data_IF_611202700782
#
_entry.id   IF_611202700782
#
_cell.length_a   1.000
_cell.length_b   1.000
_cell.length_c   1.000
_cell.angle_alpha   90.00
_cell.angle_beta   90.00
_cell.angle_gamma   90.00
#
_symmetry.space_group_name_H-M   'P 1'
#
loop_
_entity.id
_entity.type
_entity.pdbx_description
1 polymer ?
#
# COMPACT_ATOMS: atom_id res chain seq x y z
N UNK A 1 14.59 -14.72 -13.50
CA UNK A 1 13.90 -14.31 -12.21
C UNK A 1 12.65 -15.45 -11.73
N UNK A 2 13.36 -15.65 -10.12
CA UNK A 2 12.35 -16.62 -9.79
C UNK A 2 11.33 -15.55 -9.18
N UNK A 3 9.68 -15.98 -9.41
CA UNK A 3 8.61 -15.44 -9.06
C UNK A 3 8.88 -16.18 -7.36
N UNK A 4 8.74 -14.73 -6.42
CA UNK A 4 8.52 -14.70 -5.05
C UNK A 4 7.65 -15.58 -5.25
N UNK A 5 7.18 -16.17 -4.46
CA UNK A 5 6.09 -17.52 -3.61
C UNK A 5 5.24 -15.99 -3.37
N UNK A 6 3.83 -16.00 -3.27
CA UNK A 6 2.60 -14.88 -3.49
C UNK A 6 2.68 -15.27 -1.64
N UNK A 7 2.90 -14.53 -0.89
CA UNK A 7 2.29 -14.65 0.87
C UNK A 7 1.48 -13.76 1.22
N UNK A 8 0.11 -14.45 1.34
CA UNK A 8 -1.25 -13.69 1.50
C UNK A 8 -1.13 -13.07 2.93
N UNK A 9 -0.50 -13.43 3.72
CA UNK A 9 -0.30 -12.52 5.11
C UNK A 9 0.48 -11.65 5.39
N UNK A 10 1.85 -11.38 3.93
CA UNK A 10 2.27 -10.44 4.87
C UNK A 10 2.18 -8.99 4.24
N UNK A 11 1.64 -8.26 5.42
CA UNK A 11 1.55 -6.94 5.85
C UNK A 11 2.38 -5.85 5.07
N UNK A 12 1.82 -5.21 4.45
CA UNK A 12 2.39 -4.00 3.77
C UNK A 12 2.14 -2.43 4.31
N UNK A 13 3.09 -1.43 4.73
CA UNK A 13 2.58 -0.24 4.75
C UNK A 13 2.95 0.67 3.72
N UNK A 14 2.14 1.55 3.38
CA UNK A 14 2.09 2.54 2.19
C UNK A 14 2.11 4.15 3.01
N UNK A 15 2.40 4.62 2.50
CA UNK A 15 2.46 5.87 2.93
C UNK A 15 2.62 7.06 1.75
N UNK A 16 1.42 7.93 1.76
CA UNK A 16 0.89 8.56 0.96
C UNK A 16 0.31 10.39 0.74
N UNK A 17 0.45 11.29 0.15
CA UNK A 17 -0.49 12.33 0.56
C UNK A 17 -2.05 12.32 0.44
N UNK A 18 -2.74 12.75 1.06
CA UNK A 18 -3.96 12.73 1.12
C UNK A 18 -4.83 12.90 0.39
N UNK A 19 -3.90 13.52 -0.89
CA UNK A 19 -5.07 13.91 -2.33
C UNK A 19 -4.73 12.32 -2.71
N UNK A 20 -3.77 11.47 -2.99
CA UNK A 20 -3.63 9.83 -3.18
C UNK A 20 -4.28 9.02 -2.34
N UNK A 21 -4.35 9.08 -1.51
CA UNK A 21 -5.67 8.84 -0.78
C UNK A 21 -7.04 8.60 -1.08
N UNK A 22 -7.34 9.67 -0.66
CA UNK A 22 -8.55 10.37 -1.75
C UNK A 22 -8.82 9.43 -3.18
N UNK A 23 -7.62 9.45 -3.68
CA UNK A 23 -8.29 9.17 -5.49
C UNK A 23 -7.82 7.99 -5.26
N UNK A 24 -6.96 6.31 -4.55
CA UNK A 24 -7.19 5.61 -4.25
C UNK A 24 -8.55 4.91 -3.82
N UNK A 25 -9.12 6.04 -2.82
CA UNK A 25 -10.77 5.50 -2.14
C UNK A 25 -11.40 5.31 -3.02
N UNK A 26 -12.01 6.69 -3.95
CA UNK A 26 -12.52 6.89 -5.69
C UNK A 26 -12.38 5.52 -5.89
N UNK A 27 -10.83 5.32 -6.43
CA UNK A 27 -10.84 4.31 -7.17
C UNK A 27 -11.34 2.63 -7.06
N UNK A 28 -11.13 2.62 -5.88
CA UNK A 28 -11.42 1.55 -5.53
C UNK A 28 -13.18 1.12 -5.07
N UNK A 29 -14.06 2.41 -4.43
CA UNK A 29 -14.86 2.52 -4.79
C UNK A 29 -15.87 2.00 -5.95
N UNK A 30 -15.40 2.60 -7.02
CA UNK A 30 -16.18 3.01 -8.62
C UNK A 30 -15.67 1.46 -8.76
N UNK A 31 -14.48 0.48 -9.11
CA UNK A 31 -14.65 -0.91 -8.91
C UNK A 31 -15.31 -1.33 -8.05
N UNK A 32 -15.66 -1.29 -6.83
CA UNK A 32 -16.46 -2.23 -6.14
C UNK A 32 -17.75 -1.75 -6.27
N UNK A 33 -18.10 -0.81 -7.21
CA UNK A 33 -19.64 -0.49 -7.37
C UNK A 33 -19.82 -1.01 -8.79
N UNK A 34 -18.94 -1.46 -9.85
CA UNK A 34 -19.10 -1.55 -11.23
C UNK A 34 -19.21 -3.47 -11.21
N UNK A 35 -18.13 -4.03 -10.29
CA UNK A 35 -18.26 -5.04 -9.93
C UNK A 35 -19.43 -5.55 -8.95
N UNK A 36 -19.62 -4.98 -8.24
CA UNK A 36 -20.94 -5.17 -7.25
C UNK A 36 -22.64 -5.01 -7.97
N UNK A 37 -22.40 -4.03 -9.15
CA UNK A 37 -23.45 -4.33 -10.10
C UNK A 37 -24.43 -2.73 -9.64
N UNK A 38 -23.56 -2.08 -9.56
CA UNK A 38 -23.84 -0.47 -9.49
C UNK A 38 -23.34 0.51 -10.14
N UNK A 39 -23.09 0.07 -11.17
CA UNK A 39 -22.48 0.87 -12.30
C UNK A 39 -22.74 2.19 -12.78
N UNK A 40 -24.01 3.00 -12.34
CA UNK A 40 -24.65 4.03 -12.18
C UNK A 40 -24.07 4.92 -11.05
N UNK A 41 -23.35 4.34 -9.97
CA UNK A 41 -22.97 4.88 -8.88
C UNK A 41 -21.50 5.34 -8.80
N UNK A 42 -20.80 4.93 -10.17
CA UNK A 42 -19.27 4.73 -10.03
C UNK A 42 -19.12 6.50 -10.33
N UNK A 43 -17.94 7.45 -9.37
CA UNK A 43 -17.99 8.57 -9.48
C UNK A 43 -17.23 9.16 -10.99
N UNK A 44 -16.37 8.53 -11.02
CA UNK A 44 -15.22 8.49 -12.18
C UNK A 44 -16.15 9.12 -13.60
N UNK A 45 -17.56 8.84 -13.48
CA UNK A 45 -18.34 8.93 -14.68
C UNK A 45 -18.94 10.66 -15.05
N UNK A 46 -18.81 11.32 -13.23
CA UNK A 46 -18.86 12.42 -13.09
C UNK A 46 -18.21 13.20 -14.08
N UNK A 47 -16.85 12.67 -14.63
CA UNK A 47 -15.84 13.47 -15.36
C UNK A 47 -16.26 13.76 -16.87
N UNK A 48 -17.32 12.91 -17.26
CA UNK A 48 -17.87 13.55 -18.40
C UNK A 48 -19.31 14.19 -18.76
N UNK A 49 -19.24 14.91 -19.62
CA UNK A 49 -20.33 15.94 -19.69
C UNK A 49 -22.04 15.11 -19.43
N UNK A 50 -21.70 13.63 -20.20
CA UNK A 50 -23.11 12.80 -19.80
C UNK A 50 -22.57 11.78 -18.99
N UNK A 51 -22.20 12.15 -18.05
CA UNK A 51 -21.75 10.75 -17.15
C UNK A 51 -23.32 9.98 -16.19
N UNK A 52 -23.96 10.65 -16.54
CA UNK A 52 -25.24 10.27 -15.95
C UNK A 52 -25.67 9.50 -17.01
N UNK A 53 -25.69 9.32 -17.93
CA UNK A 53 -26.68 8.71 -19.18
C UNK A 53 -25.73 7.62 -19.99
N UNK A 54 -24.50 7.48 -19.40
CA UNK A 54 -23.65 6.46 -19.59
C UNK A 54 -23.85 5.55 -18.48
N UNK A 55 -23.83 5.94 -16.80
CA UNK A 55 -24.25 4.93 -16.07
C UNK A 55 -25.25 4.37 -16.41
N UNK A 56 -26.88 5.39 -16.58
CA UNK A 56 -27.94 4.73 -16.52
C UNK A 56 -27.39 3.59 -18.26
N UNK A 57 -27.43 3.79 -19.19
CA UNK A 57 -26.71 2.70 -20.16
C UNK A 57 -25.93 1.58 -19.25
N UNK A 58 -24.96 1.34 -18.65
CA UNK A 58 -23.96 0.79 -18.14
C UNK A 58 -25.02 -0.31 -17.17
N UNK A 59 -25.95 0.35 -16.94
CA UNK A 59 -26.39 -0.01 -15.87
C UNK A 59 -27.49 -1.09 -16.32
N UNK A 60 -28.41 -0.42 -17.10
CA UNK A 60 -29.39 -1.17 -17.81
C UNK A 60 -29.33 -2.48 -19.52
N UNK A 61 -27.98 -2.13 -20.04
CA UNK A 61 -27.21 -2.67 -20.39
C UNK A 61 -26.44 -3.94 -20.59
N UNK A 62 -24.98 -3.12 -19.94
CA UNK A 62 -23.84 -3.74 -19.31
C UNK A 62 -23.94 -5.05 -18.30
N UNK A 63 -24.83 -4.37 -17.16
CA UNK A 63 -24.71 -4.80 -15.48
C UNK A 63 -25.92 -6.50 -16.12
N UNK A 64 -26.78 -6.68 -16.82
CA UNK A 64 -27.58 -7.87 -17.13
C UNK A 64 -26.25 -8.60 -18.17
N UNK A 65 -25.44 -8.31 -18.59
CA UNK A 65 -24.51 -8.90 -19.10
C UNK A 65 -23.82 -9.98 -18.14
N UNK A 66 -23.08 -8.55 -17.43
CA UNK A 66 -22.25 -9.50 -16.39
C UNK A 66 -22.97 -10.06 -15.21
N UNK A 67 -24.27 -9.67 -15.08
CA UNK A 67 -24.92 -10.35 -13.69
C UNK A 67 -26.25 -10.74 -13.99
N UNK A 68 -26.38 -11.76 -14.82
CA UNK A 68 -27.73 -12.54 -15.42
C UNK A 68 -28.66 -12.81 -14.10
N UNK A 69 -29.60 -12.37 -14.70
CA UNK A 69 -30.64 -12.92 -12.87
C UNK A 69 -30.16 -12.63 -11.30
N UNK A 70 -29.25 -11.45 -11.44
CA UNK A 70 -29.12 -10.49 -10.68
C UNK A 70 -30.47 -10.09 -9.80
N UNK A 71 -31.04 -10.61 -8.56
CA UNK A 71 -32.30 -10.64 -8.55
C UNK A 71 -31.73 -8.96 -7.19
N UNK A 72 -32.53 -7.94 -7.55
CA UNK A 72 -32.29 -6.58 -6.83
C UNK A 72 -30.90 -5.86 -7.55
N UNK A 73 -31.20 -4.39 -7.02
CA UNK A 73 -30.01 -3.73 -7.68
C UNK A 73 -28.17 -3.57 -7.53
N UNK A 74 -28.14 -5.03 -6.42
CA UNK A 74 -26.39 -5.08 -6.11
C UNK A 74 -26.42 -6.39 -5.91
N UNK A 75 -25.24 -6.98 -5.52
CA UNK A 75 -24.24 -7.63 -5.23
C UNK A 75 -24.59 -7.84 -3.32
N UNK A 76 -25.07 -6.41 -3.10
CA UNK A 76 -24.06 -6.56 -1.72
C UNK A 76 -23.15 -6.22 -1.20
N UNK A 77 -23.00 -5.29 -0.13
CA UNK A 77 -21.51 -4.87 0.47
C UNK A 77 -20.90 -6.54 0.98
N UNK A 78 -21.77 -6.70 1.66
CA UNK A 78 -20.84 -8.00 2.05
C UNK A 78 -20.85 -9.28 1.00
N UNK A 79 -21.17 -9.14 -0.06
CA UNK A 79 -21.25 -10.20 -0.78
C UNK A 79 -22.26 -11.06 -0.62
N UNK A 80 -23.37 -11.37 0.08
CA UNK A 80 -24.58 -12.06 0.57
C UNK A 80 -25.74 -11.42 -0.12
N UNK A 81 -25.47 -10.60 -0.18
CA UNK A 81 -26.75 -9.79 -1.18
C UNK A 81 -27.43 -10.15 -2.14
N UNK A 82 -28.09 -11.42 -2.54
CA UNK A 82 -29.36 -11.88 -3.06
C UNK A 82 -28.83 -13.22 -3.31
N UNK A 83 -29.56 -14.24 -3.70
CA UNK A 83 -29.19 -15.73 -4.24
C UNK A 83 -27.98 -15.80 -5.49
N UNK A 84 -27.30 -16.12 -4.06
CA UNK A 84 -26.08 -16.23 -5.26
C UNK A 84 -25.40 -16.67 -5.77
N UNK A 85 -24.94 -17.18 -6.80
CA UNK A 85 -23.74 -17.26 -7.78
C UNK A 85 -23.01 -16.29 -7.88
N UNK A 86 -23.23 -14.99 -7.83
CA UNK A 86 -22.67 -13.94 -7.46
C UNK A 86 -21.88 -13.17 -6.29
N UNK A 87 -21.68 -13.84 -5.14
CA UNK A 87 -21.27 -13.72 -4.01
C UNK A 87 -20.04 -13.86 -4.45
N UNK A 88 -19.02 -12.10 -4.61
CA UNK A 88 -17.65 -12.62 -4.59
C UNK A 88 -16.99 -11.48 -3.10
N UNK A 89 -16.01 -12.43 -2.58
CA UNK A 89 -15.10 -11.58 -1.76
C UNK A 89 -14.18 -10.67 -2.27
N UNK A 90 -14.04 -10.62 -3.70
CA UNK A 90 -13.72 -9.20 -4.19
C UNK A 90 -14.63 -7.66 -3.83
N UNK A 91 -15.67 -7.94 -4.16
CA UNK A 91 -17.02 -6.75 -3.78
C UNK A 91 -16.87 -6.36 -2.41
N UNK A 92 -16.70 -7.61 -1.21
CA UNK A 92 -16.32 -7.34 0.35
C UNK A 92 -15.34 -6.59 0.60
N UNK A 93 -14.13 -7.25 -0.16
CA UNK A 93 -12.61 -6.52 0.31
C UNK A 93 -12.86 -5.39 -0.21
N UNK A 94 -12.95 -4.85 -1.46
CA UNK A 94 -13.22 -3.33 -1.78
C UNK A 94 -14.02 -2.71 -1.21
N UNK A 95 -15.37 -2.91 -0.88
CA UNK A 95 -16.18 -1.95 0.29
C UNK A 95 -15.37 -1.84 1.55
N UNK A 96 -14.68 -2.77 1.99
CA UNK A 96 -14.41 -3.01 3.49
C UNK A 96 -12.36 -1.79 3.34
N UNK A 97 -12.21 -2.00 2.36
CA UNK A 97 -11.03 -0.85 2.34
C UNK A 97 -11.43 0.66 1.90
N UNK A 98 -12.20 1.15 0.96
CA UNK A 98 -12.04 2.24 0.77
C UNK A 98 -13.15 2.88 1.53
N UNK A 99 -14.16 1.74 2.69
CA UNK A 99 -14.89 2.30 3.78
C UNK A 99 -13.80 2.50 4.44
N UNK A 100 -12.62 2.10 4.93
CA UNK A 100 -11.65 2.16 6.20
C UNK A 100 -11.05 4.11 5.94
N UNK A 101 -10.52 3.63 4.49
CA UNK A 101 -9.85 5.19 4.13
C UNK A 101 -10.89 6.24 4.41
N UNK A 102 -12.29 5.82 4.09
CA UNK A 102 -13.58 7.54 4.10
C UNK A 102 -13.45 7.05 5.37
N UNK A 103 -13.79 6.41 6.18
CA UNK A 103 -13.47 6.36 7.80
C UNK A 103 -12.77 7.43 8.40
N UNK A 104 -11.32 7.13 7.94
CA UNK A 104 -10.13 7.95 8.94
C UNK A 104 -10.21 9.06 8.11
N UNK A 105 -10.13 9.67 7.06
CA UNK A 105 -11.14 11.00 6.37
C UNK A 105 -11.70 11.86 7.30
N UNK A 106 -12.92 10.95 7.33
CA UNK A 106 -14.01 11.54 8.25
C UNK A 106 -13.53 11.99 9.63
N UNK A 107 -12.99 10.87 10.40
CA UNK A 107 -12.53 11.37 11.28
C UNK A 107 -11.89 12.62 12.15
N UNK A 108 -10.93 12.50 10.65
CA UNK A 108 -10.28 13.90 10.48
C UNK A 108 -10.69 15.20 10.58
N UNK A 109 -11.67 15.15 9.45
CA UNK A 109 -12.14 16.48 9.16
C UNK A 109 -13.72 16.57 10.22
N UNK A 110 -14.21 15.80 10.62
CA UNK A 110 -15.25 15.88 11.20
C UNK A 110 -16.35 15.91 10.06
N UNK A 111 -16.30 15.03 9.30
CA UNK A 111 -17.52 14.73 8.04
C UNK A 111 -18.94 13.92 8.71
N UNK A 112 -19.86 14.59 9.39
CA UNK A 112 -21.07 13.88 9.55
C UNK A 112 -21.81 13.25 8.31
N UNK A 113 -21.40 13.08 7.15
CA UNK A 113 -22.07 12.75 6.21
C UNK A 113 -21.56 11.59 5.20
N UNK A 114 -20.43 10.89 6.07
CA UNK A 114 -19.80 10.24 5.20
C UNK A 114 -20.60 8.50 5.51
N UNK A 115 -21.85 8.46 4.90
CA UNK A 115 -22.09 6.92 4.90
C UNK A 115 -22.02 6.33 5.75
N UNK A 116 -22.49 6.52 7.30
CA UNK A 116 -22.24 5.70 8.64
C UNK A 116 -20.72 5.84 8.68
N UNK A 117 -19.62 6.47 8.75
CA UNK A 117 -18.29 6.92 8.84
C UNK A 117 -17.51 5.65 9.14
N UNK A 118 -18.41 4.61 9.65
CA UNK A 118 -17.64 3.20 10.41
C UNK A 118 -17.52 2.42 8.87
N UNK A 119 -16.49 1.68 8.91
CA UNK A 119 -16.47 0.64 7.83
C UNK A 119 -17.29 -0.76 8.81
N UNK A 120 -17.85 -0.91 7.77
CA UNK A 120 -18.79 -2.27 7.82
C UNK A 120 -17.74 -3.46 8.09
N UNK A 121 -17.66 -4.00 9.06
CA UNK A 121 -17.00 -5.34 8.98
C UNK A 121 -18.07 -6.31 8.45
N UNK A 122 -17.62 -7.15 7.43
CA UNK A 122 -17.97 -8.16 6.42
C UNK A 122 -17.04 -9.46 6.70
N UNK A 123 -16.81 -10.69 7.05
CA UNK A 123 -16.55 -12.12 6.87
C UNK A 123 -15.58 -12.23 5.98
N UNK A 124 -16.35 -11.90 4.53
CA UNK A 124 -15.40 -11.57 3.15
C UNK A 124 -14.63 -11.17 2.85
N UNK A 125 -15.04 -10.25 4.02
CA UNK A 125 -14.17 -8.53 3.51
C UNK A 125 -12.82 -8.72 4.18
N UNK A 126 -12.33 -9.38 5.10
CA UNK A 126 -11.12 -10.18 6.14
C UNK A 126 -11.13 -8.76 6.90
N UNK A 127 -10.25 -8.46 7.60
CA UNK A 127 -8.99 -7.60 8.13
C UNK A 127 -9.54 -6.31 7.73
N UNK A 128 -9.69 -5.20 8.35
CA UNK A 128 -9.77 -3.61 7.94
C UNK A 128 -8.33 -3.23 8.16
N UNK A 129 -8.41 -1.89 6.83
CA UNK A 129 -7.25 -1.30 6.89
C UNK A 129 -6.97 -0.65 7.80
N UNK A 130 -5.86 -0.27 8.55
CA UNK A 130 -5.34 0.63 9.69
C UNK A 130 -4.81 1.68 8.53
N UNK A 131 -5.50 2.56 8.84
CA UNK A 131 -5.64 3.90 7.99
C UNK A 131 -5.20 5.15 9.07
N UNK A 132 -4.21 5.98 9.11
CA UNK A 132 -4.01 7.40 10.01
C UNK A 132 -3.47 7.74 9.66
N UNK A 133 -3.43 9.43 9.88
CA UNK A 133 -2.69 10.22 9.55
C UNK A 133 -1.46 9.92 10.22
N UNK A 134 -0.44 10.33 9.58
CA UNK A 134 1.24 9.92 9.78
C UNK A 134 1.30 11.15 11.07
N UNK A 135 1.59 10.66 12.16
CA UNK A 135 1.96 11.77 12.95
C UNK A 135 3.37 12.51 12.74
N UNK A 136 2.89 14.03 12.19
CA UNK A 136 3.98 14.73 12.24
C UNK A 136 5.47 14.81 13.42
N UNK A 137 4.62 14.59 14.07
CA UNK A 137 5.95 14.76 15.45
C UNK A 137 6.82 12.66 15.38
N UNK A 138 6.44 11.81 14.63
CA UNK A 138 7.15 10.58 14.47
C UNK A 138 8.44 10.86 13.78
N UNK A 139 9.12 10.79 14.72
CA UNK A 139 10.90 10.56 13.78
C UNK A 139 10.67 10.26 12.72
N UNK A 140 12.00 10.41 11.64
CA UNK A 140 11.41 10.28 9.97
C UNK A 140 11.88 9.05 10.06
N UNK A 141 11.43 7.50 9.59
CA UNK A 141 12.07 6.29 10.00
C UNK A 141 12.66 6.20 8.23
N UNK A 142 14.33 6.11 8.44
CA UNK A 142 15.43 6.02 7.23
C UNK A 142 16.02 4.35 7.75
N UNK A 143 16.13 3.86 6.14
CA UNK A 143 16.20 2.39 6.52
C UNK A 143 17.55 2.76 5.47
N UNK A 144 18.37 1.98 6.31
CA UNK A 144 20.07 1.89 5.91
C UNK A 144 20.25 0.23 5.71
N UNK A 145 21.15 -0.08 4.89
CA UNK A 145 21.75 -1.45 4.85
C UNK A 145 23.76 -1.03 5.27
N UNK A 146 24.23 -1.94 5.54
CA UNK A 146 25.36 -2.31 6.11
C UNK A 146 26.24 -3.36 5.33
N UNK A 147 27.22 -3.35 4.80
CA UNK A 147 27.95 -4.74 4.44
C UNK A 147 29.44 -4.64 4.36
N UNK A 148 30.25 -5.39 4.60
CA UNK A 148 31.42 -5.61 4.34
C UNK A 148 32.76 -5.52 3.03
N UNK A 149 33.53 -5.05 2.85
CA UNK A 149 34.43 -5.30 1.77
C UNK A 149 35.36 -6.28 2.11
N UNK A 150 36.44 -6.62 0.91
CA UNK A 150 36.95 -7.71 1.24
C UNK A 150 38.07 -7.43 2.51
N UNK A 151 38.47 -6.13 2.81
CA UNK A 151 39.72 -5.47 3.29
C UNK A 151 38.82 -5.37 4.50
N UNK A 152 37.82 -5.94 4.93
CA UNK A 152 37.02 -6.15 6.63
C UNK A 152 36.78 -4.43 6.68
N UNK A 153 36.38 -3.56 6.12
CA UNK A 153 35.65 -2.23 6.36
C UNK A 153 34.39 -2.04 5.89
N UNK A 154 33.69 -2.04 6.99
CA UNK A 154 32.15 -2.29 6.60
C UNK A 154 31.76 -0.69 6.56
N UNK A 155 30.59 -0.64 5.67
CA UNK A 155 29.99 0.67 5.31
C UNK A 155 28.36 0.82 5.57
N UNK A 156 27.72 1.55 5.58
CA UNK A 156 26.57 1.79 5.60
C UNK A 156 25.75 2.90 4.27
N UNK A 157 24.92 2.18 3.57
CA UNK A 157 24.62 2.70 2.67
C UNK A 157 22.62 3.45 2.43
N UNK A 158 22.68 3.64 1.91
CA UNK A 158 20.84 4.03 1.81
C UNK A 158 20.13 3.76 1.38
N UNK A 159 20.87 2.57 -0.01
CA UNK A 159 20.02 1.91 -0.76
C UNK A 159 21.08 0.61 -0.92
N UNK A 160 20.11 -0.67 -0.89
CA UNK A 160 20.73 -1.93 -0.74
C UNK A 160 21.77 -2.09 -2.04
N UNK A 161 23.40 -2.09 -1.35
CA UNK A 161 24.02 -2.48 -2.59
C UNK A 161 24.48 -3.52 -2.77
N UNK A 162 24.77 -3.41 -3.92
CA UNK A 162 25.39 -4.46 -4.90
C UNK A 162 27.25 -4.60 -5.09
N UNK A 163 27.35 -5.97 -4.98
CA UNK A 163 28.91 -6.16 -5.65
C UNK A 163 29.25 -5.48 -6.59
N UNK A 164 30.56 -4.75 -6.85
CA UNK A 164 30.78 -4.77 -8.05
C UNK A 164 32.45 -4.80 -8.16
N UNK A 165 32.93 -5.87 -9.52
CA UNK A 165 34.30 -5.66 -9.90
C UNK A 165 34.95 -4.64 -10.55
N UNK A 166 36.33 -3.80 -9.80
CA UNK A 166 37.09 -3.22 -10.37
C UNK A 166 37.84 -3.63 -10.81
N UNK A 167 38.89 -2.48 -11.72
CA UNK A 167 40.43 -3.11 -11.74
C UNK A 167 41.06 -3.64 -11.02
N UNK A 168 40.87 -2.63 -9.17
CA UNK A 168 42.18 -2.94 -7.99
C UNK A 168 41.29 -4.38 -6.88
N UNK A 169 39.79 -4.70 -7.37
CA UNK A 169 39.23 -5.58 -6.89
C UNK A 169 37.44 -5.35 -6.52
N UNK A 170 37.03 -6.06 -5.98
CA UNK A 170 35.78 -6.13 -5.39
C UNK A 170 35.27 -5.18 -4.39
N UNK A 171 34.31 -4.50 -4.60
CA UNK A 171 33.32 -4.12 -3.33
C UNK A 171 32.24 -3.85 -3.30
N UNK A 172 31.67 -3.35 -2.37
CA UNK A 172 29.94 -2.76 -2.66
C UNK A 172 30.01 -1.42 -2.74
N UNK A 173 28.69 -1.53 -3.66
CA UNK A 173 28.62 -0.35 -4.17
C UNK A 173 26.90 0.03 -4.20
N UNK A 174 26.48 1.57 -3.63
CA UNK A 174 24.75 1.41 -3.78
C UNK A 174 24.21 1.09 -5.10
N UNK A 175 23.19 0.49 -4.87
CA UNK A 175 23.13 -0.13 -6.23
C UNK A 175 22.48 0.92 -7.40
N UNK A 176 21.92 2.13 -6.78
CA UNK A 176 21.54 3.48 -7.58
C UNK A 176 22.47 4.63 -7.62
N UNK A 177 23.81 4.26 -7.26
CA UNK A 177 24.72 5.44 -7.41
C UNK A 177 24.93 6.33 -6.18
N UNK A 178 24.12 6.13 -5.09
CA UNK A 178 23.65 6.82 -4.09
C UNK A 178 25.07 7.00 -2.76
N UNK A 179 25.01 7.94 -2.39
CA UNK A 179 26.08 8.35 -1.24
C UNK A 179 26.41 7.20 -0.35
N UNK A 180 26.88 6.94 0.20
CA UNK A 180 27.48 5.76 1.85
C UNK A 180 28.11 6.52 2.96
N UNK A 181 27.66 6.13 3.58
CA UNK A 181 28.72 6.12 5.16
C UNK A 181 29.82 5.71 5.25
N UNK A 182 31.04 6.61 5.34
CA UNK A 182 32.36 5.76 5.69
C UNK A 182 32.31 5.27 6.91
N UNK A 183 34.02 4.72 6.91
CA UNK A 183 34.14 3.47 7.49
C UNK A 183 34.20 4.34 8.99
N UNK A 184 34.14 5.34 9.13
CA UNK A 184 34.15 5.62 10.93
C UNK A 184 32.70 5.92 11.52
N UNK A 185 32.08 6.06 10.05
CA UNK A 185 30.56 6.74 10.65
C UNK A 185 29.95 5.36 10.48
N UNK A 186 30.11 4.10 9.96
CA UNK A 186 29.57 2.91 10.05
C UNK A 186 29.88 2.45 11.31
N UNK A 187 31.20 2.56 11.79
CA UNK A 187 31.58 1.98 13.22
C UNK A 187 30.75 2.39 14.32
N UNK A 188 31.12 3.97 14.26
CA UNK A 188 29.61 4.62 15.02
C UNK A 188 28.34 4.02 15.04
N UNK A 189 27.61 3.93 14.57
CA UNK A 189 26.45 2.80 14.00
C UNK A 189 26.34 2.04 14.22
N UNK A 190 27.30 0.84 13.82
CA UNK A 190 27.42 -0.59 14.63
C UNK A 190 27.59 -0.18 16.34
N UNK A 191 28.29 0.00 16.68
CA UNK A 191 28.47 0.32 18.22
C UNK A 191 27.06 0.76 18.57
N UNK A 192 26.52 2.02 18.40
CA UNK A 192 25.10 2.32 19.09
C UNK A 192 24.61 2.06 18.90
N UNK A 193 23.88 1.09 17.77
CA UNK A 193 22.49 0.69 16.92
C UNK A 193 23.27 -1.36 17.87
N UNK A 194 23.80 -1.72 18.20
CA UNK A 194 24.57 -3.08 18.38
C UNK A 194 23.97 -3.76 17.19
N UNK A 195 24.30 -3.42 15.96
CA UNK A 195 24.33 -3.82 14.98
C UNK A 195 25.31 -5.16 14.43
N UNK A 196 25.11 -6.16 14.10
CA UNK A 196 25.89 -7.57 13.40
C UNK A 196 27.26 -6.97 12.64
N UNK A 197 28.49 -7.20 13.05
CA UNK A 197 29.68 -7.34 12.54
C UNK A 197 29.37 -8.40 11.51
N UNK A 198 29.71 -7.98 10.06
CA UNK A 198 29.46 -8.61 9.06
C UNK A 198 31.08 -9.05 8.22
N UNK A 199 31.05 -9.85 7.94
CA UNK A 199 32.37 -10.44 6.65
C UNK A 199 31.87 -10.15 5.14
N UNK A 200 32.91 -10.46 4.65
CA UNK A 200 32.39 -9.77 2.91
C UNK A 200 31.73 -11.00 2.31
N UNK A 201 31.36 -12.26 3.21
CA UNK A 201 30.70 -13.40 2.94
C UNK A 201 29.27 -12.91 3.01
N UNK A 202 28.98 -11.95 3.95
CA UNK A 202 27.58 -12.23 4.62
C UNK A 202 27.27 -10.85 3.09
N UNK A 203 25.50 -11.62 3.15
CA UNK A 203 24.58 -10.52 2.67
C UNK A 203 24.30 -9.32 3.36
N UNK A 204 24.66 -8.42 2.93
CA UNK A 204 23.95 -6.83 3.46
C UNK A 204 22.77 -6.95 4.32
N UNK A 205 23.14 -6.38 5.71
CA UNK A 205 21.95 -6.26 6.66
C UNK A 205 21.25 -4.79 6.16
N UNK A 206 19.96 -4.77 6.64
CA UNK A 206 19.05 -3.70 6.94
C UNK A 206 18.66 -3.66 7.96
N UNK A 207 18.91 -2.13 8.33
CA UNK A 207 18.42 -1.58 9.45
C UNK A 207 17.77 -0.12 10.09
N UNK A 208 16.94 -0.22 10.90
CA UNK A 208 16.07 1.18 10.43
C UNK A 208 16.96 2.24 11.37
N UNK A 209 16.95 3.38 11.55
CA UNK A 209 17.30 4.54 12.13
C UNK A 209 15.88 5.95 12.30
N UNK A 210 15.86 5.85 13.30
CA UNK A 210 14.88 7.03 13.47
C UNK A 210 15.36 8.16 13.65
N UNK A 211 15.31 9.39 12.63
CA UNK A 211 15.67 10.95 12.70
C UNK A 211 15.19 11.47 13.58
N UNK A 212 15.48 12.41 14.37
CA UNK A 212 14.62 13.32 14.85
C UNK A 212 14.48 14.48 13.55
N UNK A 213 13.34 14.69 13.29
CA UNK A 213 12.71 15.84 12.32
C UNK A 213 13.74 17.28 13.31
N UNK A 214 13.82 18.01 11.78
CA UNK A 214 15.01 19.34 12.11
C UNK A 214 14.07 19.92 12.22
N UNK A 215 13.60 20.79 13.90
CA UNK A 215 13.05 22.10 13.66
C UNK A 215 13.36 23.39 12.54
#
# INVERSE_FOLDING_TARGET
MKNKEYTPKRKWRIECTEEKLRLMASMVEDVTRFIGGQPQLMSCLMMFDNGNDIGEYMHDNVRPMMLPDLDGDCIGWNGKGTTNKYVRKEVAQGYAAYKSILSALANEYDWHNVHSGRPLTCEEGGELMDVRPVDESEPERVDYWTATDPDGKQFAFLSKPVRRQWANGWSWEPSDGGVYIGVEGTKALIEMLRLPRLTWDDEPYRFTVLKPKRD
#
